data_IF_189371803029
#
_entry.id   IF_189371803029
#
_cell.length_a   1.000
_cell.length_b   1.000
_cell.length_c   1.000
_cell.angle_alpha   90.00
_cell.angle_beta   90.00
_cell.angle_gamma   90.00
#
_symmetry.space_group_name_H-M   'P 1'
#
loop_
_entity.id
_entity.type
_entity.pdbx_description
1 polymer ?
#
# COMPACT_ATOMS: atom_id res chain seq x y z
N UNK A 1 38.75 -17.76 -20.07
CA UNK A 1 38.86 -19.26 -20.30
C UNK A 1 37.47 -19.84 -20.86
N UNK A 2 37.67 -20.46 -22.55
CA UNK A 2 36.88 -20.47 -23.33
C UNK A 2 35.59 -21.88 -22.90
N UNK A 3 34.26 -21.69 -23.33
CA UNK A 3 33.07 -22.49 -22.61
C UNK A 3 32.88 -23.16 -23.64
N UNK A 4 32.99 -24.54 -23.99
CA UNK A 4 32.81 -25.33 -25.44
C UNK A 4 30.71 -24.86 -25.28
N UNK A 5 30.06 -24.90 -26.55
CA UNK A 5 28.67 -24.77 -26.24
C UNK A 5 27.91 -26.15 -26.09
N UNK A 6 28.97 -27.07 -26.62
CA UNK A 6 27.88 -28.61 -26.19
C UNK A 6 28.11 -29.43 -24.80
N UNK A 7 29.02 -28.80 -23.96
CA UNK A 7 28.90 -29.45 -22.48
C UNK A 7 27.25 -29.06 -21.91
N UNK A 8 26.91 -30.47 -22.09
CA UNK A 8 25.71 -30.31 -21.36
C UNK A 8 25.70 -30.46 -20.03
N UNK A 9 26.53 -30.90 -19.01
CA UNK A 9 26.91 -31.30 -18.07
C UNK A 9 27.17 -30.29 -16.40
N UNK A 10 27.36 -29.20 -16.54
CA UNK A 10 27.48 -27.73 -15.98
C UNK A 10 26.62 -26.49 -15.97
N UNK A 11 25.46 -26.67 -16.78
CA UNK A 11 24.63 -25.56 -16.41
C UNK A 11 23.08 -25.64 -15.62
N UNK A 12 23.07 -24.93 -14.79
CA UNK A 12 22.14 -25.22 -14.02
C UNK A 12 21.03 -23.33 -14.01
N UNK A 13 19.36 -23.46 -13.91
CA UNK A 13 18.73 -22.25 -13.93
C UNK A 13 18.15 -22.45 -12.11
N UNK A 14 18.14 -22.07 -11.78
CA UNK A 14 17.29 -21.96 -10.22
C UNK A 14 16.95 -20.54 -10.54
N UNK A 15 15.38 -20.56 -10.21
CA UNK A 15 14.42 -19.65 -9.83
C UNK A 15 13.93 -19.83 -8.38
N UNK A 16 13.99 -19.11 -7.51
CA UNK A 16 13.60 -18.70 -6.24
C UNK A 16 12.42 -17.73 -6.22
N UNK A 17 11.37 -17.55 -5.55
CA UNK A 17 10.24 -16.76 -5.26
C UNK A 17 10.38 -16.30 -3.69
N UNK A 18 9.94 -15.16 -3.77
CA UNK A 18 9.51 -15.16 -2.33
C UNK A 18 9.21 -13.43 -2.09
N UNK A 19 8.99 -13.09 -1.23
CA UNK A 19 8.49 -11.77 -0.71
C UNK A 19 9.51 -10.79 -0.38
N UNK A 20 8.79 -9.28 -1.00
CA UNK A 20 9.86 -8.24 -0.23
C UNK A 20 8.60 -7.36 -0.16
N UNK A 21 8.52 -6.83 1.01
CA UNK A 21 6.96 -6.37 1.63
C UNK A 21 6.23 -7.01 1.03
N UNK A 22 4.96 -6.09 0.38
CA UNK A 22 3.74 -6.45 -0.19
C UNK A 22 4.16 -7.25 -1.47
N UNK A 23 5.42 -7.15 -2.50
CA UNK A 23 5.76 -7.46 -3.73
C UNK A 23 5.83 -8.71 -3.78
N UNK A 24 6.11 -9.79 -4.95
CA UNK A 24 6.38 -10.88 -4.94
C UNK A 24 7.92 -10.86 -5.53
N UNK A 25 8.97 -11.23 -5.19
CA UNK A 25 10.82 -11.08 -5.47
C UNK A 25 10.74 -12.29 -5.89
N UNK A 26 11.46 -12.23 -7.31
CA UNK A 26 11.82 -13.16 -7.96
C UNK A 26 13.17 -13.84 -8.39
N UNK A 27 14.30 -14.24 -7.77
CA UNK A 27 15.55 -14.67 -8.01
C UNK A 27 15.94 -15.33 -8.94
N UNK A 28 16.84 -15.16 -9.85
CA UNK A 28 17.16 -16.12 -11.41
C UNK A 28 18.53 -15.96 -10.99
N UNK A 29 19.27 -17.83 -10.81
CA UNK A 29 20.58 -17.96 -10.97
C UNK A 29 20.39 -18.67 -12.11
N UNK A 30 21.89 -18.32 -12.85
CA UNK A 30 22.36 -19.11 -13.90
C UNK A 30 24.04 -19.29 -13.53
N UNK A 31 24.02 -20.50 -13.32
CA UNK A 31 25.61 -20.93 -13.12
C UNK A 31 26.14 -22.16 -14.40
N UNK A 32 27.00 -21.55 -14.58
CA UNK A 32 27.87 -22.56 -15.38
C UNK A 32 29.90 -22.95 -15.45
N UNK A 33 30.12 -23.87 -14.51
CA UNK A 33 31.26 -24.06 -13.69
C UNK A 33 31.15 -23.00 -12.45
N UNK A 34 32.65 -22.26 -13.05
CA UNK A 34 32.44 -21.07 -11.71
C UNK A 34 31.63 -20.18 -11.73
N UNK A 35 31.34 -19.39 -13.16
CA UNK A 35 30.57 -18.85 -13.24
C UNK A 35 29.32 -18.67 -13.16
N UNK A 36 28.49 -17.50 -12.28
CA UNK A 36 27.40 -17.18 -11.87
C UNK A 36 26.70 -15.58 -12.73
N UNK A 37 25.66 -15.98 -12.92
CA UNK A 37 24.94 -14.88 -12.81
C UNK A 37 23.12 -14.83 -12.08
N UNK A 38 22.91 -13.70 -11.24
CA UNK A 38 22.09 -13.57 -11.03
C UNK A 38 21.21 -12.13 -11.21
N UNK A 39 19.93 -12.47 -10.98
CA UNK A 39 18.97 -11.19 -11.58
C UNK A 39 17.76 -11.58 -10.59
N UNK A 40 17.37 -10.22 -9.51
CA UNK A 40 16.39 -10.19 -8.79
C UNK A 40 15.23 -8.80 -9.55
N UNK A 41 14.06 -9.01 -9.53
CA UNK A 41 13.03 -8.53 -9.60
C UNK A 41 11.91 -8.67 -8.28
N UNK A 42 11.26 -7.48 -8.36
CA UNK A 42 9.95 -7.32 -7.72
C UNK A 42 9.20 -7.67 -8.44
N UNK A 43 8.07 -8.40 -8.71
CA UNK A 43 6.89 -8.61 -9.22
C UNK A 43 5.54 -7.54 -9.05
N UNK A 44 4.87 -7.76 -9.55
CA UNK A 44 2.81 -7.69 -9.21
C UNK A 44 2.12 -7.87 -10.45
N UNK A 45 0.90 -6.75 -10.10
CA UNK A 45 -0.07 -7.44 -10.74
C UNK A 45 0.06 -6.48 -12.49
N UNK A 46 0.02 -7.07 -13.52
CA UNK A 46 -0.22 -6.29 -14.72
C UNK A 46 -1.45 -5.53 -14.82
N UNK A 47 -1.63 -4.05 -14.58
CA UNK A 47 -2.32 -3.10 -15.19
C UNK A 47 -3.56 -3.42 -16.75
N UNK A 48 -4.22 -3.29 -16.75
CA UNK A 48 -5.22 -3.79 -17.70
C UNK A 48 -4.63 -2.12 -18.68
N UNK A 49 -4.33 -2.25 -20.43
CA UNK A 49 -4.14 -1.54 -21.16
C UNK A 49 -5.14 -0.48 -21.71
N UNK A 50 -6.47 -0.58 -21.64
CA UNK A 50 -7.98 0.39 -21.90
C UNK A 50 -8.64 -0.51 -20.94
N UNK A 51 -9.64 0.60 -20.59
CA UNK A 51 -10.74 0.02 -19.85
C UNK A 51 -10.44 -0.05 -18.61
N UNK A 52 -9.84 1.26 -17.94
CA UNK A 52 -9.01 0.46 -16.85
C UNK A 52 -9.99 0.94 -15.73
N UNK A 53 -9.80 0.29 -14.59
CA UNK A 53 -10.90 0.39 -12.94
C UNK A 53 -10.60 1.86 -13.04
N UNK A 54 -11.55 2.67 -12.30
CA UNK A 54 -11.24 4.00 -11.87
C UNK A 54 -11.71 3.48 -10.14
N UNK A 55 -12.89 2.56 -10.20
CA UNK A 55 -13.22 2.47 -8.86
C UNK A 55 -14.13 1.00 -9.15
N UNK A 56 -13.77 0.42 -8.27
CA UNK A 56 -14.90 -0.65 -7.72
C UNK A 56 -15.39 -0.77 -6.30
N UNK A 57 -16.81 -0.19 -6.19
CA UNK A 57 -16.86 -0.10 -4.52
C UNK A 57 -18.19 -1.36 -4.53
N UNK A 58 -18.00 -2.22 -3.68
CA UNK A 58 -18.61 -3.43 -2.65
C UNK A 58 -20.24 -3.14 -3.05
N UNK A 59 -21.08 -4.15 -3.34
CA UNK A 59 -22.46 -3.91 -3.33
C UNK A 59 -23.05 -4.32 -1.85
N UNK A 60 -22.88 -3.52 -1.05
CA UNK A 60 -23.23 -3.26 0.56
C UNK A 60 -24.75 -2.63 0.38
N UNK A 61 -25.63 -2.90 -1.01
CA UNK A 61 -27.22 -2.55 -0.91
C UNK A 61 -27.13 -1.05 -0.88
N UNK A 62 -26.33 -0.24 -1.06
CA UNK A 62 -26.81 0.78 -0.73
C UNK A 62 -26.11 1.67 -2.08
N UNK A 63 -26.21 3.13 -2.31
CA UNK A 63 -25.80 3.66 -3.87
C UNK A 63 -24.92 4.06 -3.23
N UNK A 64 -23.99 4.47 -4.34
CA UNK A 64 -22.68 5.42 -4.15
C UNK A 64 -23.40 7.30 -4.46
N UNK A 65 -23.07 8.13 -3.31
CA UNK A 65 -23.79 9.64 -3.31
C UNK A 65 -22.89 10.36 -3.70
N UNK A 66 -22.57 11.30 -4.33
CA UNK A 66 -21.57 11.99 -5.09
C UNK A 66 -21.79 13.53 -4.41
N UNK A 67 -20.98 14.45 -4.07
CA UNK A 67 -20.90 15.51 -2.94
C UNK A 67 -20.15 16.84 -3.78
N UNK A 68 -20.58 18.02 -3.65
CA UNK A 68 -19.62 18.70 -3.87
C UNK A 68 -19.21 18.68 -5.32
N UNK A 69 -17.61 18.97 -5.27
CA UNK A 69 -16.71 18.61 -6.54
C UNK A 69 -16.22 17.48 -7.14
N UNK A 70 -16.89 16.58 -6.49
CA UNK A 70 -16.46 14.88 -6.83
C UNK A 70 -16.48 14.77 -8.31
N UNK A 71 -15.40 14.17 -8.44
CA UNK A 71 -15.52 13.41 -9.75
C UNK A 71 -14.87 12.09 -9.94
N UNK A 72 -15.47 11.41 -10.68
CA UNK A 72 -14.58 9.72 -11.15
C UNK A 72 -14.73 9.20 -12.56
N UNK A 73 -13.95 9.42 -13.10
CA UNK A 73 -13.14 9.22 -14.28
C UNK A 73 -12.20 7.74 -14.89
N UNK A 74 -13.00 7.13 -15.36
CA UNK A 74 -12.76 5.59 -16.18
C UNK A 74 -14.07 4.91 -15.53
N UNK A 75 -13.36 3.35 -15.97
CA UNK A 75 -14.76 2.15 -15.39
C UNK A 75 -15.13 1.99 -14.11
N UNK A 76 -16.03 2.08 -14.07
CA UNK A 76 -16.61 2.35 -12.33
C UNK A 76 -17.34 1.20 -12.41
N UNK A 77 -17.24 0.28 -11.20
CA UNK A 77 -17.95 -1.38 -10.51
C UNK A 77 -18.86 -0.72 -9.26
N UNK A 78 -20.10 -0.72 -9.49
CA UNK A 78 -20.91 0.21 -8.62
C UNK A 78 -22.43 -0.99 -7.74
N UNK A 79 -22.56 -0.95 -6.42
CA UNK A 79 -23.48 -1.82 -6.49
C UNK A 79 -24.93 -1.54 -7.12
N UNK A 80 -25.80 -2.38 -7.30
CA UNK A 80 -27.04 -2.61 -8.22
C UNK A 80 -27.82 -1.51 -7.85
N UNK A 81 -27.83 -0.39 -6.40
CA UNK A 81 -27.86 0.43 -6.22
C UNK A 81 -28.02 1.96 -7.28
N UNK A 82 -26.53 1.54 -8.00
CA UNK A 82 -26.15 2.56 -8.85
C UNK A 82 -25.46 3.81 -8.09
N UNK A 83 -25.78 5.42 -8.28
CA UNK A 83 -24.79 6.21 -8.30
C UNK A 83 -26.17 7.38 -8.30
N UNK A 84 -26.24 8.64 -7.07
CA UNK A 84 -27.12 9.47 -7.17
C UNK A 84 -26.17 11.08 -7.02
N UNK A 85 -26.95 11.68 -7.09
CA UNK A 85 -26.37 13.25 -6.66
C UNK A 85 -26.60 13.40 -4.58
N UNK A 86 -25.79 13.84 -4.42
CA UNK A 86 -26.21 14.44 -2.85
C UNK A 86 -26.06 15.60 -2.34
N UNK A 87 -26.60 16.00 -0.90
CA UNK A 87 -26.22 17.53 -0.32
C UNK A 87 -25.33 17.34 0.78
N UNK A 88 -24.50 17.76 1.33
CA UNK A 88 -23.90 17.78 2.64
C UNK A 88 -23.83 19.35 2.86
N UNK A 89 -24.93 19.56 4.01
CA UNK A 89 -24.71 21.11 4.78
C UNK A 89 -24.91 22.35 3.66
N UNK A 90 -25.73 21.84 2.84
CA UNK A 90 -26.56 22.62 1.44
C UNK A 90 -25.23 22.91 0.18
N UNK A 91 -24.26 22.34 0.48
CA UNK A 91 -23.13 22.02 -0.73
C UNK A 91 -23.75 20.87 -1.33
N UNK A 92 -24.61 20.95 -2.56
CA UNK A 92 -25.06 20.09 -3.77
C UNK A 92 -24.20 19.62 -4.41
N UNK A 93 -24.16 18.61 -5.10
CA UNK A 93 -23.55 17.90 -6.81
C UNK A 93 -23.00 19.11 -7.44
N UNK A 94 -21.78 19.65 -8.00
CA UNK A 94 -21.64 20.31 -8.81
C UNK A 94 -21.12 19.60 -10.43
N UNK A 95 -21.11 18.41 -10.09
CA UNK A 95 -20.48 18.04 -11.90
C UNK A 95 -21.78 18.17 -12.79
N UNK A 96 -21.34 18.08 -13.88
CA UNK A 96 -22.37 17.92 -15.02
C UNK A 96 -22.98 16.23 -15.41
N UNK A 97 -22.02 14.99 -14.96
CA UNK A 97 -22.31 13.63 -14.85
C UNK A 97 -22.12 13.19 -13.47
N UNK A 98 -22.71 11.98 -13.21
CA UNK A 98 -22.15 11.48 -12.08
C UNK A 98 -21.26 11.10 -12.17
N UNK A 99 -20.50 10.95 -13.22
CA UNK A 99 -19.60 9.67 -13.18
C UNK A 99 -19.39 9.92 -14.68
N UNK A 100 -17.73 9.67 -15.13
CA UNK A 100 -17.41 10.01 -16.59
C UNK A 100 -17.00 8.78 -17.19
N UNK A 101 -17.27 7.74 -17.53
CA UNK A 101 -17.07 6.47 -18.26
C UNK A 101 -17.75 5.61 -18.18
N UNK A 102 -17.85 4.05 -18.27
CA UNK A 102 -18.60 3.28 -18.38
C UNK A 102 -19.19 2.65 -16.74
N UNK A 103 -20.23 1.80 -16.48
CA UNK A 103 -20.30 1.63 -15.46
C UNK A 103 -20.37 0.08 -15.26
N UNK A 104 -20.49 -0.87 -14.77
CA UNK A 104 -20.25 -2.16 -14.79
C UNK A 104 -21.05 -2.31 -12.72
N UNK A 105 -21.83 -3.37 -13.14
CA UNK A 105 -22.26 -4.04 -11.49
C UNK A 105 -21.30 -4.85 -10.99
N UNK A 106 -20.84 -4.29 -9.26
CA UNK A 106 -19.77 -5.29 -8.60
C UNK A 106 -20.68 -5.92 -7.93
N UNK A 107 -20.28 -6.95 -6.94
CA UNK A 107 -20.42 -7.70 -6.34
C UNK A 107 -19.42 -7.72 -4.25
N UNK A 108 -18.85 -8.80 -4.52
CA UNK A 108 -17.74 -8.56 -3.46
C UNK A 108 -16.44 -7.93 -3.95
N UNK A 109 -15.58 -7.61 -2.65
CA UNK A 109 -14.63 -6.83 -3.37
C UNK A 109 -13.78 -8.29 -3.51
N UNK A 110 -12.85 -7.48 -5.13
CA UNK A 110 -11.90 -8.56 -5.77
C UNK A 110 -10.82 -8.67 -4.50
N UNK A 111 -10.97 -10.46 -4.45
CA UNK A 111 -10.15 -10.84 -3.12
C UNK A 111 -8.45 -10.90 -3.43
N UNK A 112 -7.86 -10.35 -2.50
CA UNK A 112 -6.41 -10.50 -2.83
C UNK A 112 -5.87 -11.61 -2.93
N UNK A 113 -4.64 -11.91 -3.58
CA UNK A 113 -4.19 -13.88 -3.78
C UNK A 113 -3.75 -13.86 -2.34
N UNK A 114 -4.04 -15.14 -1.88
CA UNK A 114 -3.64 -15.65 -1.25
C UNK A 114 -2.37 -15.54 -0.43
N UNK A 115 -1.22 -15.85 -1.00
CA UNK A 115 0.13 -15.65 -0.61
C UNK A 115 0.19 -13.89 -0.62
N UNK A 116 -0.54 -12.95 -0.86
CA UNK A 116 -0.43 -11.80 -0.20
C UNK A 116 -1.11 -11.77 0.91
N UNK A 117 -2.08 -11.91 1.02
CA UNK A 117 -2.77 -11.99 2.61
C UNK A 117 -2.18 -12.59 3.61
N UNK A 118 -1.43 -13.82 3.44
CA UNK A 118 -0.62 -14.34 4.18
C UNK A 118 0.22 -13.72 4.65
N UNK A 119 1.30 -13.17 3.88
CA UNK A 119 2.01 -12.15 3.60
C UNK A 119 1.88 -11.11 4.56
N UNK A 120 0.94 -10.36 4.59
CA UNK A 120 0.65 -9.28 5.34
C UNK A 120 0.21 -10.10 6.99
N UNK A 121 -0.13 -10.94 7.25
CA UNK A 121 -0.35 -11.53 8.05
C UNK A 121 0.47 -11.75 9.37
N UNK A 122 1.88 -12.75 8.28
CA UNK A 122 2.92 -13.28 8.87
C UNK A 122 4.02 -12.00 9.20
N UNK A 123 3.95 -11.07 8.02
CA UNK A 123 5.09 -10.11 8.19
C UNK A 123 5.87 -9.92 9.68
N UNK A 124 4.99 -9.49 10.35
CA UNK A 124 5.46 -9.22 11.80
C UNK A 124 6.18 -10.21 12.09
N UNK A 125 5.87 -11.62 12.36
CA UNK A 125 6.55 -12.72 13.03
C UNK A 125 7.50 -13.00 12.46
N UNK A 126 8.29 -12.70 11.06
CA UNK A 126 9.22 -13.23 10.36
C UNK A 126 10.74 -13.28 11.03
N UNK A 127 10.50 -11.94 11.52
CA UNK A 127 12.36 -11.66 12.57
C UNK A 127 12.39 -12.72 13.62
N UNK A 128 11.46 -13.63 13.86
CA UNK A 128 11.87 -14.58 14.84
C UNK A 128 12.77 -15.50 14.31
N UNK A 129 12.78 -15.46 12.94
CA UNK A 129 13.66 -17.11 12.87
C UNK A 129 14.85 -16.87 11.82
N UNK A 130 15.35 -15.56 12.43
CA UNK A 130 16.52 -14.91 11.58
C UNK A 130 17.98 -15.03 12.41
N UNK A 131 18.96 -15.17 11.62
CA UNK A 131 20.16 -15.81 12.40
C UNK A 131 20.69 -14.28 12.89
N UNK A 132 21.33 -14.45 13.89
CA UNK A 132 21.86 -13.52 14.67
C UNK A 132 22.92 -12.40 14.00
N UNK A 133 23.46 -12.97 13.01
CA UNK A 133 24.52 -12.47 11.93
C UNK A 133 23.87 -11.38 10.94
N UNK A 134 22.25 -11.42 10.80
CA UNK A 134 21.55 -10.65 10.17
C UNK A 134 21.45 -9.50 10.46
N UNK A 135 21.58 -8.89 11.94
CA UNK A 135 21.38 -7.86 12.86
C UNK A 135 22.51 -6.95 13.04
N UNK A 136 21.45 -5.51 12.62
CA UNK A 136 22.34 -4.67 12.04
C UNK A 136 21.76 -3.55 13.34
N UNK A 137 22.79 -2.41 14.09
CA UNK A 137 22.33 -1.12 14.64
C UNK A 137 22.73 -0.58 13.63
N UNK A 138 21.40 0.47 12.99
CA UNK A 138 21.26 2.16 12.78
C UNK A 138 21.37 2.61 13.71
N UNK A 139 22.22 4.15 13.42
CA UNK A 139 23.02 5.20 13.77
C UNK A 139 22.63 6.55 12.72
N UNK A 140 22.38 7.03 13.87
CA UNK A 140 22.11 8.84 13.22
C UNK A 140 23.34 8.97 12.72
N UNK A 141 23.19 9.60 11.55
CA UNK A 141 24.94 10.47 10.67
C UNK A 141 25.41 9.25 9.92
N UNK A 142 24.63 7.57 9.62
CA UNK A 142 25.27 7.36 9.12
C UNK A 142 24.23 6.72 7.54
N UNK A 143 25.13 6.31 7.21
CA UNK A 143 25.00 5.62 5.86
C UNK A 143 24.95 4.04 5.62
N UNK A 144 23.28 3.22 4.87
CA UNK A 144 23.62 1.81 5.29
C UNK A 144 22.97 1.41 3.38
N UNK A 145 23.84 0.34 3.09
CA UNK A 145 23.79 -0.41 1.82
C UNK A 145 23.64 -1.67 2.02
N UNK A 146 22.41 -2.30 1.57
CA UNK A 146 22.59 -3.77 1.20
C UNK A 146 22.03 -4.41 0.30
N UNK A 147 22.89 -5.11 -0.40
CA UNK A 147 22.06 -5.88 -1.88
C UNK A 147 21.37 -6.49 -1.67
N UNK A 148 20.42 -6.66 -3.09
CA UNK A 148 19.42 -8.02 -3.14
C UNK A 148 19.85 -9.60 -3.19
N UNK A 149 21.27 -9.30 -3.91
CA UNK A 149 22.11 -10.43 -4.17
C UNK A 149 22.95 -11.12 -2.16
N UNK A 150 22.83 -10.08 -1.38
CA UNK A 150 23.42 -10.63 -0.24
C UNK A 150 22.39 -10.81 1.20
N UNK A 151 22.37 -11.29 2.14
CA UNK A 151 21.50 -11.77 3.22
C UNK A 151 20.58 -10.58 3.73
N UNK A 152 19.24 -10.53 4.12
CA UNK A 152 19.09 -9.97 4.57
C UNK A 152 19.39 -9.26 5.84
N UNK A 153 19.36 -8.00 5.93
CA UNK A 153 19.97 -6.60 7.28
C UNK A 153 18.64 -6.29 8.12
N UNK A 154 19.00 -6.47 9.31
CA UNK A 154 17.34 -6.24 10.06
C UNK A 154 17.91 -5.34 11.09
N UNK A 155 17.53 -3.79 11.35
CA UNK A 155 17.07 -3.47 12.50
C UNK A 155 16.35 -3.34 13.51
N UNK A 156 16.20 -4.79 14.40
CA UNK A 156 15.43 -4.79 15.43
C UNK A 156 15.17 -4.12 16.54
N UNK A 157 14.06 -3.30 16.77
CA UNK A 157 14.01 -2.62 18.63
C UNK A 157 12.80 -3.39 19.23
N UNK A 158 13.12 -3.28 20.40
CA UNK A 158 11.76 -4.01 21.43
C UNK A 158 11.00 -2.24 21.66
N UNK A 159 11.52 -1.23 21.31
CA UNK A 159 11.08 0.55 21.90
C UNK A 159 11.17 1.13 20.41
N UNK A 160 10.72 1.92 20.81
CA UNK A 160 10.20 3.15 19.60
C UNK A 160 11.38 3.43 18.62
N UNK A 161 11.78 3.49 17.10
CA UNK A 161 12.85 3.57 16.46
C UNK A 161 12.27 4.88 15.97
N UNK A 162 13.89 6.10 15.81
CA UNK A 162 13.16 7.31 14.93
C UNK A 162 14.30 7.48 14.06
N UNK A 163 13.86 7.04 12.46
CA UNK A 163 14.90 7.61 11.72
C UNK A 163 15.35 9.01 11.20
N UNK A 164 16.28 9.37 11.88
CA UNK A 164 16.38 10.44 11.59
C UNK A 164 18.05 10.87 10.92
N UNK A 165 18.30 11.66 10.08
CA UNK A 165 20.11 11.86 9.48
C UNK A 165 20.67 10.62 9.26
N UNK A 166 19.27 9.83 8.52
CA UNK A 166 20.11 8.29 7.52
C UNK A 166 19.62 8.03 6.85
N UNK A 167 20.50 7.81 5.84
CA UNK A 167 20.30 6.46 5.16
C UNK A 167 20.40 4.90 4.21
N UNK A 168 19.15 4.18 4.37
CA UNK A 168 18.99 3.46 4.83
C UNK A 168 18.72 2.70 2.58
N UNK A 169 19.50 2.23 1.96
CA UNK A 169 19.44 1.55 0.52
C UNK A 169 19.38 -0.09 0.69
N UNK A 170 18.35 -0.20 -0.16
CA UNK A 170 18.33 -2.04 -0.83
C UNK A 170 17.44 -2.80 0.76
N UNK A 171 17.85 -4.49 1.19
CA UNK A 171 17.74 -5.30 1.21
C UNK A 171 17.49 -5.13 3.29
N UNK A 172 17.16 -4.10 3.44
CA UNK A 172 17.38 -3.79 4.78
C UNK A 172 15.66 -3.52 5.52
N UNK A 173 15.20 -4.48 6.72
CA UNK A 173 14.15 -4.17 7.29
C UNK A 173 14.33 -3.49 8.90
N UNK A 174 14.00 -2.34 8.95
CA UNK A 174 13.69 -1.77 9.99
C UNK A 174 12.40 -2.26 10.93
N UNK A 175 12.41 -2.84 12.03
CA UNK A 175 11.24 -3.20 13.00
C UNK A 175 11.26 -2.93 14.62
N UNK A 176 10.16 -2.53 15.00
CA UNK A 176 9.45 -1.92 15.70
C UNK A 176 8.54 -2.51 16.84
N UNK A 177 8.60 -3.24 18.02
CA UNK A 177 7.51 -3.48 18.88
C UNK A 177 6.67 -2.74 19.55
N UNK A 178 6.63 -1.43 19.38
CA UNK A 178 6.10 -0.13 19.60
C UNK A 178 5.66 0.77 17.95
N UNK A 179 6.98 1.43 17.73
CA UNK A 179 6.65 2.80 16.46
C UNK A 179 7.87 2.77 16.12
N UNK A 180 8.09 2.76 14.93
CA UNK A 180 8.57 3.65 13.99
C UNK A 180 7.90 5.06 13.54
N UNK A 181 9.24 6.35 13.71
CA UNK A 181 9.00 7.41 13.50
C UNK A 181 10.16 7.77 12.13
N UNK A 182 9.46 8.11 10.79
CA UNK A 182 10.40 9.05 9.74
C UNK A 182 10.77 9.95 9.91
N UNK A 183 11.52 10.95 9.84
CA UNK A 183 11.93 11.98 10.15
C UNK A 183 12.50 12.68 8.46
N UNK A 184 12.00 14.14 8.12
CA UNK A 184 12.49 14.27 6.82
C UNK A 184 14.14 14.30 6.47
N UNK A 185 14.86 14.32 7.81
CA UNK A 185 16.57 14.21 7.30
C UNK A 185 16.75 12.11 6.70
N UNK A 186 15.52 11.57 7.15
CA UNK A 186 15.64 10.44 6.25
C UNK A 186 15.59 9.72 5.21
N UNK A 187 16.39 9.56 4.46
CA UNK A 187 16.54 9.04 3.12
C UNK A 187 16.34 7.30 2.85
N UNK A 188 15.38 7.04 2.84
CA UNK A 188 15.17 5.11 2.58
C UNK A 188 14.40 5.44 1.15
N UNK A 189 15.70 4.00 0.72
CA UNK A 189 15.46 3.62 -0.51
C UNK A 189 15.24 2.02 -0.42
N UNK A 190 14.23 1.11 -0.93
CA UNK A 190 13.75 -0.14 -1.09
C UNK A 190 13.78 -0.65 0.54
N UNK A 191 13.60 -0.03 1.18
CA UNK A 191 13.54 -0.33 2.54
C UNK A 191 11.35 -0.84 3.04
N UNK A 192 11.81 -1.99 3.81
CA UNK A 192 10.49 -2.30 4.54
C UNK A 192 10.76 -1.67 6.25
N UNK A 193 9.61 -1.15 6.44
CA UNK A 193 9.46 -1.11 7.81
C UNK A 193 8.17 -1.73 8.77
N UNK A 194 8.38 -2.24 9.52
CA UNK A 194 7.71 -2.76 10.53
C UNK A 194 7.26 -2.63 11.97
N UNK A 195 5.60 -1.99 12.02
CA UNK A 195 5.92 -1.68 13.66
C UNK A 195 4.03 -1.33 14.10
N UNK A 196 3.82 -1.55 14.99
CA UNK A 196 2.51 -1.41 15.69
C UNK A 196 2.23 -0.07 15.03
N UNK A 197 2.58 1.14 15.36
CA UNK A 197 2.20 2.64 14.68
C UNK A 197 3.74 2.77 14.20
N UNK A 198 3.16 3.52 12.72
CA UNK A 198 4.36 4.46 12.10
C UNK A 198 3.74 5.49 11.77
N UNK A 199 4.86 6.57 11.79
CA UNK A 199 4.61 7.75 11.79
C UNK A 199 5.92 8.46 10.98
N UNK A 200 5.19 8.72 9.44
CA UNK A 200 6.08 10.02 8.29
C UNK A 200 5.91 10.98 8.47
N UNK A 201 6.72 11.91 9.49
CA UNK A 201 7.05 12.97 9.43
C UNK A 201 6.46 14.23 8.10
N UNK A 202 6.24 15.32 8.06
CA UNK A 202 6.37 16.52 7.18
C UNK A 202 7.23 16.44 6.45
N UNK A 203 7.25 16.91 4.87
CA UNK A 203 8.48 16.77 4.44
C UNK A 203 9.02 15.76 3.76
N UNK A 204 8.89 14.15 4.42
CA UNK A 204 9.87 13.55 3.99
C UNK A 204 9.42 13.12 2.33
N UNK A 205 11.04 12.65 2.10
CA UNK A 205 10.84 12.45 0.50
C UNK A 205 11.43 10.85 0.43
N UNK A 206 10.90 9.77 0.03
CA UNK A 206 11.75 8.68 0.53
C UNK A 206 11.05 7.35 -0.51
N UNK A 207 11.40 6.40 -0.50
CA UNK A 207 10.74 4.88 -0.96
C UNK A 207 11.12 3.77 -0.57
N UNK A 208 9.74 3.89 0.26
CA UNK A 208 10.17 2.03 1.56
C UNK A 208 8.36 1.75 1.21
N UNK A 209 8.16 0.53 2.07
CA UNK A 209 6.71 -0.20 2.27
C UNK A 209 7.20 -0.25 4.11
N UNK A 210 5.63 0.44 4.19
CA UNK A 210 5.65 0.15 5.66
C UNK A 210 4.09 -0.69 6.13
N UNK A 211 4.11 -1.36 7.13
CA UNK A 211 3.70 -2.32 7.80
C UNK A 211 2.76 -2.00 9.38
N UNK A 212 2.03 -1.31 9.20
CA UNK A 212 1.43 -1.59 10.47
C UNK A 212 0.25 -2.01 11.12
N UNK A 213 -0.05 -2.21 12.62
CA UNK A 213 -1.29 -3.19 13.00
C UNK A 213 -1.82 -2.30 13.74
N UNK A 214 -1.35 -1.41 13.99
CA UNK A 214 -2.67 0.02 14.76
C UNK A 214 -3.14 0.93 14.03
N UNK A 215 -1.58 2.20 14.06
CA UNK A 215 -1.88 3.12 12.75
C UNK A 215 -0.91 3.66 12.11
N UNK A 216 -1.08 4.14 11.09
CA UNK A 216 -0.23 4.93 10.05
C UNK A 216 -0.87 6.38 9.61
N UNK A 217 0.35 6.85 10.55
CA UNK A 217 -0.01 8.41 9.50
C UNK A 217 1.18 8.87 8.75
N UNK A 218 0.32 9.69 7.53
CA UNK A 218 1.59 10.42 7.05
C UNK A 218 1.00 11.82 6.76
N UNK A 219 2.24 12.32 7.29
CA UNK A 219 1.97 13.96 7.30
C UNK A 219 2.28 14.77 6.21
N UNK A 220 1.80 16.59 6.67
CA UNK A 220 2.02 16.71 4.97
C UNK A 220 2.92 16.75 4.07
N UNK A 221 2.97 17.05 2.64
CA UNK A 221 3.87 17.35 1.92
C UNK A 221 5.00 16.67 1.40
N UNK A 222 4.59 15.14 2.39
CA UNK A 222 5.15 13.97 1.73
C UNK A 222 4.99 13.46 0.80
N UNK A 223 6.66 12.99 0.18
CA UNK A 223 6.74 12.45 -1.16
C UNK A 223 6.99 10.90 -1.06
N UNK A 224 6.21 10.43 -1.15
CA UNK A 224 6.70 8.54 -1.44
C UNK A 224 6.59 7.88 -3.04
N UNK A 225 7.89 7.65 -3.51
CA UNK A 225 8.19 7.55 -4.64
C UNK A 225 7.84 6.13 -4.88
N UNK A 226 7.46 5.61 -6.28
CA UNK A 226 7.07 3.92 -6.74
C UNK A 226 8.57 3.00 -6.30
N UNK A 227 8.32 1.96 -6.14
CA UNK A 227 7.03 1.44 -5.85
C UNK A 227 6.55 1.03 -4.19
N UNK A 228 5.92 2.69 -3.81
CA UNK A 228 6.22 2.65 -2.23
C UNK A 228 4.48 1.61 -1.69
N UNK A 229 4.73 1.47 -0.90
CA UNK A 229 3.53 0.49 -0.08
C UNK A 229 3.06 1.36 1.11
N UNK A 230 1.72 0.89 1.83
CA UNK A 230 1.01 1.56 3.04
C UNK A 230 0.19 0.56 3.76
N UNK A 231 0.89 -0.16 4.09
CA UNK A 231 0.04 -1.79 4.43
C UNK A 231 -0.64 -1.52 6.38
N UNK A 232 -1.89 -1.74 6.28
CA UNK A 232 -2.51 -1.77 7.60
C UNK A 232 -2.98 -2.88 7.90
N UNK A 233 -2.56 -3.66 8.72
CA UNK A 233 -3.29 -4.71 8.77
C UNK A 233 -3.70 -4.98 10.45
N UNK A 234 -5.19 -5.32 10.88
CA UNK A 234 -5.84 -5.13 12.01
C UNK A 234 -6.13 -6.88 12.50
N UNK A 235 -5.48 -7.78 11.81
CA UNK A 235 -5.86 -9.20 12.52
C UNK A 235 -4.70 -9.42 13.35
N UNK A 236 -4.17 -8.85 13.55
CA UNK A 236 -3.48 -9.55 15.49
C UNK A 236 -3.44 -8.67 16.52
N UNK A 237 -4.92 -7.62 16.70
CA UNK A 237 -4.99 -7.85 18.08
C UNK A 237 -5.84 -8.57 18.68
N UNK A 238 -5.36 -9.38 19.35
CA UNK A 238 -6.18 -10.33 20.49
C UNK A 238 -7.05 -9.16 21.53
N UNK A 239 -8.16 -9.97 21.97
CA UNK A 239 -9.10 -9.61 22.91
C UNK A 239 -8.67 -8.81 23.79
N UNK A 240 -8.47 -7.26 23.70
CA UNK A 240 -8.14 -6.28 24.24
C UNK A 240 -9.95 -5.60 25.29
N UNK A 241 -9.73 -6.06 26.88
CA UNK A 241 -10.67 -5.73 27.26
C UNK A 241 -11.11 -4.49 27.28
N UNK A 242 -12.58 -3.96 26.99
CA UNK A 242 -12.81 -2.35 26.84
C UNK A 242 -13.35 -1.77 28.07
N UNK A 243 -11.47 -1.08 28.43
CA UNK A 243 -11.55 -0.40 29.27
C UNK A 243 -11.00 0.99 28.75
N UNK A 244 -11.63 1.66 28.67
CA UNK A 244 -11.27 3.97 28.48
C UNK A 244 -12.05 4.17 27.07
N UNK A 245 -12.71 5.00 27.10
CA UNK A 245 -13.70 5.61 26.18
C UNK A 245 -13.34 6.36 24.93
N UNK A 246 -12.10 5.95 24.12
CA UNK A 246 -12.06 6.63 23.28
C UNK A 246 -10.33 5.89 22.56
N UNK A 247 -11.29 4.67 22.43
CA UNK A 247 -10.12 3.41 21.09
C UNK A 247 -10.15 4.10 20.19
N UNK A 248 -9.01 4.74 20.03
CA UNK A 248 -8.23 5.24 18.88
C UNK A 248 -8.29 3.59 17.61
N UNK A 249 -9.35 3.74 16.65
CA UNK A 249 -9.20 2.63 15.61
C UNK A 249 -8.28 2.44 14.75
N UNK A 250 -7.37 1.62 14.13
CA UNK A 250 -6.92 1.19 13.25
C UNK A 250 -6.99 2.21 12.03
N UNK A 251 -6.32 3.05 11.61
CA UNK A 251 -6.30 4.09 10.20
C UNK A 251 -5.13 4.29 9.65
N UNK A 252 -4.92 4.40 8.30
CA UNK A 252 -3.88 5.10 7.21
C UNK A 252 -4.42 6.69 7.25
N UNK A 253 -3.85 7.61 7.57
CA UNK A 253 -3.95 9.39 7.50
C UNK A 253 -3.25 9.64 6.69
N UNK A 254 -3.62 10.10 5.39
CA UNK A 254 -2.75 10.44 4.44
C UNK A 254 -2.60 12.16 4.45
N UNK A 255 -1.77 12.67 4.99
CA UNK A 255 -1.78 14.25 5.24
C UNK A 255 -1.95 15.33 4.05
N UNK A 256 -1.94 16.85 4.06
CA UNK A 256 -2.44 17.53 2.98
C UNK A 256 -1.29 17.40 2.07
N UNK A 257 -0.92 17.60 0.93
CA UNK A 257 -0.24 17.93 -0.07
C UNK A 257 0.78 17.26 -0.10
N UNK A 258 0.46 16.00 0.51
CA UNK A 258 1.49 14.33 0.00
C UNK A 258 1.09 13.87 -1.17
N UNK A 259 2.25 13.34 -1.60
CA UNK A 259 2.10 12.52 -2.95
C UNK A 259 2.75 10.61 -2.63
N UNK A 260 1.45 10.40 -2.75
CA UNK A 260 2.11 8.91 -2.44
C UNK A 260 1.89 7.79 -3.94
N UNK A 261 2.82 7.26 -4.36
CA UNK A 261 3.09 6.45 -5.38
C UNK A 261 3.51 4.98 -4.99
N UNK A 262 2.44 4.29 -5.77
CA UNK A 262 2.04 2.91 -5.23
C UNK A 262 0.50 2.30 -4.65
N UNK A 263 1.12 1.79 -3.35
CA UNK A 263 -0.57 0.99 -3.07
C UNK A 263 -0.61 1.29 -1.53
N UNK A 264 -1.74 1.44 -1.60
CA UNK A 264 -2.33 1.81 0.42
C UNK A 264 -3.75 0.79 0.44
N UNK A 265 -3.32 0.10 1.25
CA UNK A 265 -3.82 -0.92 1.84
C UNK A 265 -4.31 -1.19 2.96
N UNK A 266 -5.77 -0.84 3.24
CA UNK A 266 -6.07 -1.56 4.50
C UNK A 266 -7.15 -2.89 4.62
N UNK A 267 -6.59 -3.61 5.64
CA UNK A 267 -7.60 -4.96 5.47
C UNK A 267 -7.76 -5.49 7.03
N UNK A 268 -8.64 -5.34 7.31
CA UNK A 268 -9.09 -5.83 8.88
C UNK A 268 -10.74 -6.29 9.03
N UNK A 269 -10.86 -7.14 10.13
CA UNK A 269 -12.37 -7.74 10.29
C UNK A 269 -13.31 -6.32 10.48
N UNK A 270 -14.49 -7.39 9.88
CA UNK A 270 -15.68 -6.31 9.62
C UNK A 270 -16.41 -6.32 11.56
N UNK A 271 -16.03 -5.09 12.01
CA UNK A 271 -16.71 -4.75 13.24
C UNK A 271 -18.37 -3.88 13.13
N UNK A 272 -19.27 -5.12 13.89
CA UNK A 272 -20.60 -4.66 14.15
C UNK A 272 -20.15 -2.75 14.04
N UNK A 273 -21.49 -2.30 13.00
CA UNK A 273 -21.27 -0.85 13.41
C UNK A 273 -20.65 0.04 13.14
N UNK A 274 -19.38 -0.57 12.36
CA UNK A 274 -18.15 0.54 12.10
C UNK A 274 -18.72 2.30 10.83
N UNK A 275 -18.47 2.68 11.68
CA UNK A 275 -18.73 4.69 11.10
C UNK A 275 -17.39 4.82 11.51
N UNK A 276 -15.89 4.47 11.00
CA UNK A 276 -14.91 5.14 11.60
C UNK A 276 -14.09 4.88 10.48
N UNK A 277 -13.39 6.18 9.88
CA UNK A 277 -12.48 5.94 8.62
C UNK A 277 -11.25 4.93 8.84
N UNK A 278 -10.71 4.33 8.13
CA UNK A 278 -10.12 3.41 8.01
C UNK A 278 -8.42 3.59 6.95
N UNK A 279 -9.43 4.18 5.73
CA UNK A 279 -8.11 5.16 5.17
C UNK A 279 -8.68 7.14 4.66
N UNK A 280 -7.87 7.75 5.37
CA UNK A 280 -8.31 8.96 5.36
C UNK A 280 -7.24 9.44 4.12
N UNK A 281 -7.79 10.09 3.33
CA UNK A 281 -7.28 10.56 1.75
C UNK A 281 -7.52 12.43 2.38
N UNK A 282 -6.50 13.16 3.26
CA UNK A 282 -7.01 14.53 2.94
C UNK A 282 -6.87 15.35 1.94
N UNK A 283 -7.49 16.82 1.93
CA UNK A 283 -7.72 17.65 1.41
C UNK A 283 -6.44 18.21 0.01
N UNK A 284 -6.11 17.82 -1.18
CA UNK A 284 -4.80 17.74 -1.47
C UNK A 284 -3.85 16.93 -2.26
N UNK A 285 -3.68 15.84 -1.11
CA UNK A 285 -3.74 14.89 -1.07
C UNK A 285 -3.65 14.38 -2.36
N UNK A 286 -2.44 13.26 -2.52
CA UNK A 286 -2.51 12.88 -4.23
C UNK A 286 -2.04 10.71 -4.24
N UNK A 287 -2.97 10.33 -4.01
CA UNK A 287 -2.31 8.67 -4.41
C UNK A 287 -2.07 8.68 -6.14
N UNK A 288 -0.97 8.15 -6.36
CA UNK A 288 -1.02 7.66 -7.80
C UNK A 288 -0.41 6.13 -7.60
N UNK A 289 -1.66 5.65 -8.12
CA UNK A 289 -1.65 3.69 -7.79
C UNK A 289 -3.04 3.23 -7.26
N UNK A 290 -3.11 2.53 -6.73
CA UNK A 290 -3.98 1.95 -5.70
C UNK A 290 -4.69 1.67 -4.48
N UNK A 291 -5.70 2.03 -4.22
CA UNK A 291 -6.14 2.07 -3.10
C UNK A 291 -7.38 0.86 -2.66
N UNK A 292 -6.51 -0.06 -1.80
CA UNK A 292 -7.56 -1.04 -1.50
C UNK A 292 -8.45 -1.10 -0.07
N UNK A 293 -9.00 -1.05 0.11
CA UNK A 293 -9.96 -1.17 1.76
C UNK A 293 -10.86 -1.69 1.46
N UNK A 294 -10.90 -2.71 2.95
CA UNK A 294 -12.35 -3.52 3.11
C UNK A 294 -13.18 -3.35 3.91
N UNK A 295 -12.76 -1.82 4.26
CA UNK A 295 -13.56 -1.48 5.76
C UNK A 295 -13.94 0.51 5.08
N UNK A 296 -14.21 1.16 5.51
CA UNK A 296 -14.64 2.32 4.92
C UNK A 296 -13.23 3.44 4.80
N UNK A 297 -13.57 4.23 3.48
CA UNK A 297 -12.63 5.24 2.94
C UNK A 297 -13.08 6.46 2.96
N UNK A 298 -12.56 7.18 3.46
CA UNK A 298 -12.81 9.06 3.49
C UNK A 298 -12.13 9.66 2.32
N UNK A 299 -12.49 9.71 1.11
CA UNK A 299 -11.65 10.25 0.19
C UNK A 299 -11.65 11.53 -0.18
N UNK A 300 -11.23 12.97 0.59
CA UNK A 300 -11.53 13.91 0.09
C UNK A 300 -10.07 14.48 -0.85
N UNK A 301 -9.14 13.27 -1.08
CA UNK A 301 -7.74 14.12 -2.17
C UNK A 301 -8.08 13.43 -3.17
N UNK A 302 -7.01 12.66 -4.09
CA UNK A 302 -7.32 12.69 -5.54
C UNK A 302 -6.52 11.27 -5.31
N UNK A 303 -7.05 10.56 -6.17
CA UNK A 303 -6.51 9.07 -6.99
C UNK A 303 -6.39 9.01 -8.05
N UNK A 304 -5.03 9.16 -8.46
CA UNK A 304 -4.49 8.94 -10.03
C UNK A 304 -4.39 7.08 -10.08
N UNK A 305 -5.47 6.70 -10.48
CA UNK A 305 -5.34 5.09 -10.29
C UNK A 305 -7.06 4.76 -9.92
N UNK A 306 -6.64 3.38 -9.32
CA UNK A 306 -7.92 2.50 -8.87
C UNK A 306 -8.12 2.44 -7.33
N UNK A 307 -9.54 2.49 -7.07
CA UNK A 307 -9.70 2.31 -5.92
C UNK A 307 -10.50 1.13 -5.73
N UNK A 308 -10.45 0.47 -4.88
CA UNK A 308 -11.19 -1.07 -4.36
C UNK A 308 -12.00 -0.87 -2.98
N UNK A 309 -13.04 -0.51 -2.58
CA UNK A 309 -13.52 -0.11 -1.18
C UNK A 309 -14.91 -0.87 -1.37
N UNK A 310 -15.16 -1.25 -0.16
CA UNK A 310 -16.05 -1.82 0.68
C UNK A 310 -17.28 -0.57 1.11
N UNK A 311 -16.89 0.54 1.46
CA UNK A 311 -17.83 1.60 1.62
C UNK A 311 -16.91 2.90 1.50
N UNK A 312 -17.28 3.80 1.36
CA UNK A 312 -17.09 5.24 1.44
C UNK A 312 -17.78 6.05 3.16
N UNK A 313 -16.70 7.02 3.58
CA UNK A 313 -17.47 7.81 4.23
C UNK A 313 -17.32 9.15 3.90
N UNK A 314 -18.13 10.42 4.67
CA UNK A 314 -17.48 11.44 4.73
C UNK A 314 -18.24 11.52 6.10
N UNK A 315 -17.27 12.57 6.69
CA UNK A 315 -17.32 12.78 8.33
C UNK A 315 -17.25 14.46 7.84
N UNK A 316 -18.27 15.05 8.45
CA UNK A 316 -18.88 16.77 8.01
C UNK A 316 -19.98 17.38 8.92
N UNK A 317 -19.88 18.16 9.77
CA UNK A 317 -20.20 18.81 10.60
C UNK A 317 -20.28 18.16 11.94
N UNK A 318 -19.92 17.17 12.13
CA UNK A 318 -20.19 16.41 13.39
C UNK A 318 -20.98 15.16 12.85
N UNK A 319 -21.57 15.08 11.92
CA UNK A 319 -22.57 13.81 11.23
C UNK A 319 -21.78 13.35 10.20
N UNK A 320 -22.13 11.88 10.19
CA UNK A 320 -21.46 10.71 9.30
C UNK A 320 -22.09 10.14 7.91
N UNK A 321 -21.75 10.41 6.77
CA UNK A 321 -22.52 10.40 5.83
C UNK A 321 -21.86 8.75 5.18
N UNK A 322 -22.72 7.94 5.49
CA UNK A 322 -22.32 6.25 4.50
C UNK A 322 -22.29 6.54 2.60
N UNK A 323 -21.35 6.03 2.41
CA UNK A 323 -21.49 5.63 1.12
C UNK A 323 -21.32 7.10 0.49
N UNK A 324 -20.79 8.10 0.65
CA UNK A 324 -20.52 9.51 0.47
C UNK A 324 -19.46 9.59 0.17
N UNK A 325 -18.91 10.09 -1.44
CA UNK A 325 -17.88 11.07 -1.53
C UNK A 325 -17.71 12.58 -1.49
N UNK A 326 -17.54 13.66 -1.22
CA UNK A 326 -17.86 14.65 -0.11
C UNK A 326 -16.03 15.61 -1.30
N UNK A 327 -16.24 16.39 -2.47
CA UNK A 327 -15.08 16.47 -3.21
C UNK A 327 -13.71 15.57 -3.32
N UNK A 328 -14.00 14.67 -3.27
CA UNK A 328 -12.87 13.65 -3.56
C UNK A 328 -13.07 13.01 -5.14
N UNK A 329 -11.85 12.91 -5.29
CA UNK A 329 -11.23 12.63 -7.17
C UNK A 329 -10.87 11.54 -7.32
N UNK A 330 -11.56 10.75 -8.20
CA UNK A 330 -10.47 9.53 -8.37
C UNK A 330 -10.81 9.72 -10.40
N UNK A 331 -9.46 9.69 -11.07
CA UNK A 331 -8.88 9.39 -11.92
C UNK A 331 -8.02 8.63 -12.56
N UNK A 332 -8.28 7.35 -13.85
CA UNK A 332 -7.48 6.48 -13.95
C UNK A 332 -6.58 6.67 -15.12
N UNK A 333 -6.86 7.54 -16.04
CA UNK A 333 -5.79 8.08 -16.84
C UNK A 333 -4.87 8.11 -17.07
N UNK A 334 -4.08 9.69 -15.60
CA UNK A 334 -2.85 9.62 -15.17
C UNK A 334 -2.05 8.33 -15.23
N UNK A 335 -2.60 7.74 -14.46
CA UNK A 335 -2.02 6.19 -14.29
C UNK A 335 -0.47 5.48 -15.54
N UNK A 336 0.62 5.74 -15.57
CA UNK A 336 1.55 5.06 -16.27
C UNK A 336 1.02 3.77 -17.22
N UNK A 337 0.82 3.78 -18.35
CA UNK A 337 0.44 2.14 -18.56
C UNK A 337 1.29 0.72 -18.26
N UNK A 338 2.53 1.33 -17.54
CA UNK A 338 3.63 0.16 -17.73
C UNK A 338 3.47 0.17 -15.78
N UNK A 339 2.52 0.57 -15.49
CA UNK A 339 1.93 0.86 -13.90
C UNK A 339 1.77 -0.57 -13.73
N UNK A 340 2.29 -1.44 -12.73
CA UNK A 340 2.55 -2.85 -11.68
C UNK A 340 1.85 -2.66 -10.11
N UNK A 341 0.68 -3.35 -10.36
CA UNK A 341 -0.14 -3.09 -8.54
C UNK A 341 -0.06 -4.19 -7.87
N UNK A 342 -1.21 -4.25 -7.39
CA UNK A 342 -1.10 -4.81 -6.19
C UNK A 342 -2.59 -6.42 -7.05
N UNK A 343 -1.23 -7.58 -6.52
CA UNK A 343 -1.99 -8.98 -6.55
C UNK A 343 -3.26 -9.16 -6.12
N UNK A 344 -4.51 -9.41 -7.08
CA UNK A 344 -4.99 -10.16 -6.58
C UNK A 344 -5.42 -11.86 -7.04
N UNK A 345 -6.27 -12.54 -6.97
CA UNK A 345 -6.43 -13.78 -7.14
C UNK A 345 -6.26 -14.42 -8.72
N UNK A 346 -6.47 -13.70 -9.67
CA UNK A 346 -6.37 -13.83 -11.32
C UNK A 346 -5.57 -12.78 -11.40
N UNK A 347 -4.74 -12.33 -10.92
CA UNK A 347 -3.67 -10.81 -11.90
C UNK A 347 -2.77 -11.73 -12.76
N UNK A 348 -2.56 -11.34 -13.98
CA UNK A 348 -1.56 -11.04 -14.56
C UNK A 348 -0.41 -10.58 -13.80
N UNK A 349 1.06 -11.31 -14.45
CA UNK A 349 1.69 -10.46 -13.45
C UNK A 349 3.10 -10.16 -14.38
N UNK A 350 3.46 -8.70 -13.81
CA UNK A 350 4.82 -8.38 -14.82
C UNK A 350 5.68 -7.91 -13.65
N UNK A 351 7.01 -7.84 -14.28
CA UNK A 351 8.22 -6.54 -13.66
C UNK A 351 7.82 -5.35 -13.04
N UNK A 352 7.79 -5.62 -11.94
CA UNK A 352 7.59 -4.07 -11.29
C UNK A 352 8.74 -2.92 -11.53
N UNK A 353 10.07 -3.39 -11.03
CA UNK A 353 11.33 -2.88 -10.71
C UNK A 353 12.56 -4.15 -11.01
N UNK A 354 13.06 -3.78 -11.13
CA UNK A 354 15.29 -4.56 -11.02
C UNK A 354 15.54 -4.36 -9.83
N UNK A 355 16.30 -4.86 -8.88
CA UNK A 355 16.51 -4.84 -7.80
C UNK A 355 17.98 -5.15 -8.24
N UNK A 356 18.74 -4.54 -7.52
CA UNK A 356 20.62 -4.25 -7.42
C UNK A 356 21.34 -5.12 -5.92
#
# INVERSE_FOLDING_TARGET
>A
MAIPLEEPSFKTLEIHRDFWGIFERVTSVSKIKTNQFRKVALIGAKSKDQNRTALYLQDTRKPLVVVGRTKIEGVVFLPKQGVKAGTISGHSYTGSQLLYGSTQQSSTLPPLATDIVDQIESIESHVSEISNTQFITIESGKAYNNSFFDPLQIHFSTTNVILNEVQLTGHIVVQSKTKITVLASAVLKDIVLIAPEIEIGNNVISNFQAFASKRMSVGNSVQLNYPSALILNKNQVENLPNTTGTKEKPSIEIGKSSVVKGVVVYQGNDPPNNYKTQIELQETAILIGELYCNQNTELKGTVYGTVFAKNFIANQFGSIYQNHIYNGKINVHPLPKEYVGLLFKNSKKEVLKWLY
#
